data_IF_745210477372
#
_entry.id   IF_745210477372
#
_cell.length_a   1.000
_cell.length_b   1.000
_cell.length_c   1.000
_cell.angle_alpha   90.00
_cell.angle_beta   90.00
_cell.angle_gamma   90.00
#
_symmetry.space_group_name_H-M   'P 1'
#
loop_
_entity.id
_entity.type
_entity.pdbx_description
1 polymer ?
#
# COMPACT_ATOMS: atom_id res chain seq x y z
N UNK A 1 13.67 -15.25 17.24
CA UNK A 1 13.31 -15.00 16.30
C UNK A 1 12.44 -13.50 16.08
N UNK A 2 13.05 -13.08 14.85
CA UNK A 2 12.07 -11.73 14.56
C UNK A 2 11.67 -11.78 13.15
N UNK A 3 10.54 -10.76 12.64
CA UNK A 3 10.68 -10.34 11.21
C UNK A 3 11.17 -10.02 10.28
N UNK A 4 11.71 -10.56 9.43
CA UNK A 4 12.13 -9.34 8.44
C UNK A 4 11.29 -8.58 7.21
N UNK A 5 12.26 -7.74 7.26
CA UNK A 5 10.72 -6.39 6.15
C UNK A 5 9.73 -7.23 5.30
N UNK A 6 10.26 -8.31 4.51
CA UNK A 6 9.64 -8.50 3.42
C UNK A 6 8.53 -9.91 4.05
N UNK A 7 8.70 -9.96 5.37
CA UNK A 7 7.38 -10.73 5.84
C UNK A 7 6.24 -9.91 6.28
N UNK A 8 6.19 -8.37 6.27
CA UNK A 8 5.21 -7.94 6.58
C UNK A 8 4.36 -7.54 5.02
N UNK A 9 4.43 -7.24 3.66
CA UNK A 9 4.16 -7.60 2.90
C UNK A 9 3.20 -9.19 2.88
N UNK A 10 3.80 -10.04 2.83
CA UNK A 10 3.43 -11.51 2.68
C UNK A 10 2.00 -11.30 3.79
N UNK A 11 2.54 -10.93 5.36
CA UNK A 11 1.43 -11.11 6.31
C UNK A 11 0.08 -10.44 5.90
N UNK A 12 0.54 -8.69 5.36
CA UNK A 12 -1.00 -8.64 5.23
C UNK A 12 -1.41 -9.17 3.67
N UNK A 13 -0.87 -9.37 2.76
CA UNK A 13 -1.21 -9.98 1.34
C UNK A 13 -2.44 -11.56 2.41
N UNK A 14 -1.42 -12.20 3.39
CA UNK A 14 -1.94 -13.58 3.29
C UNK A 14 -3.32 -13.40 4.34
N UNK A 15 -3.41 -12.03 5.35
CA UNK A 15 -4.70 -12.19 6.35
C UNK A 15 -5.48 -11.54 5.50
N UNK A 16 -5.68 -9.97 4.87
CA UNK A 16 -6.45 -9.54 3.75
C UNK A 16 -6.29 -9.24 2.28
N UNK A 17 -5.83 -9.99 1.81
CA UNK A 17 -5.58 -10.32 0.69
C UNK A 17 -6.70 -11.34 0.43
N UNK A 18 -7.84 -11.73 0.64
CA UNK A 18 -8.93 -12.68 0.40
C UNK A 18 -10.10 -12.05 0.07
N UNK A 19 -10.29 -12.54 -1.04
CA UNK A 19 -11.83 -12.26 -1.56
C UNK A 19 -11.60 -12.29 -3.17
N UNK A 20 -12.33 -11.22 -3.62
CA UNK A 20 -12.42 -11.05 -5.23
C UNK A 20 -11.67 -9.93 -5.94
N UNK A 21 -10.46 -10.65 -6.41
CA UNK A 21 -9.59 -9.42 -6.76
C UNK A 21 -9.76 -8.20 -7.66
N UNK A 22 -9.77 -7.01 -7.52
CA UNK A 22 -10.08 -6.08 -8.49
C UNK A 22 -8.97 -5.87 -9.52
N UNK A 23 -10.04 -5.54 -10.41
CA UNK A 23 -9.46 -4.90 -11.69
C UNK A 23 -9.02 -3.17 -11.72
N UNK A 24 -7.86 -3.19 -11.42
CA UNK A 24 -7.35 -1.44 -11.27
C UNK A 24 -6.32 -0.86 -12.93
N UNK A 25 -7.03 -0.01 -13.14
CA UNK A 25 -6.49 0.83 -13.87
C UNK A 25 -5.36 1.48 -13.31
N UNK A 26 -4.32 1.50 -13.65
CA UNK A 26 -2.93 2.47 -12.37
C UNK A 26 -2.63 3.19 -13.63
N UNK A 27 -2.94 4.82 -13.37
CA UNK A 27 -2.16 5.64 -14.22
C UNK A 27 -1.12 5.87 -13.60
N UNK A 28 0.41 6.19 -13.79
CA UNK A 28 1.51 6.60 -12.76
C UNK A 28 2.50 7.00 -13.71
N UNK A 29 3.10 8.38 -13.42
CA UNK A 29 4.54 8.24 -14.03
C UNK A 29 5.67 7.22 -14.16
N UNK A 30 6.62 6.58 -15.12
CA UNK A 30 7.19 5.79 -14.81
C UNK A 30 8.96 6.67 -15.04
N UNK A 31 10.06 5.33 -14.70
CA UNK A 31 11.02 5.46 -15.18
C UNK A 31 11.99 4.07 -15.74
N UNK A 32 12.74 4.25 -16.00
CA UNK A 32 13.71 3.55 -17.46
C UNK A 32 14.45 2.74 -15.99
N UNK A 33 14.82 1.88 -15.90
CA UNK A 33 15.88 1.00 -14.94
C UNK A 33 16.40 0.24 -16.03
N UNK A 34 17.86 -0.54 -15.61
CA UNK A 34 18.95 -1.54 -15.93
C UNK A 34 18.49 -2.68 -16.67
N UNK A 35 16.88 -2.56 -16.35
CA UNK A 35 16.24 -4.16 -16.26
C UNK A 35 14.73 -3.72 -17.26
N UNK A 36 13.92 -2.92 -17.23
CA UNK A 36 13.15 -2.40 -17.49
C UNK A 36 12.94 -0.78 -18.08
N UNK A 37 11.76 -0.86 -19.17
CA UNK A 37 11.69 0.70 -19.16
C UNK A 37 9.76 0.89 -19.00
N UNK A 38 10.22 2.28 -18.75
CA UNK A 38 9.15 2.35 -18.23
C UNK A 38 7.78 2.23 -17.29
N UNK A 39 9.10 1.88 -16.23
CA UNK A 39 8.37 1.17 -14.67
C UNK A 39 7.31 2.40 -14.06
N UNK A 40 6.32 1.97 -13.59
CA UNK A 40 5.43 3.09 -12.84
C UNK A 40 6.34 2.94 -11.93
N UNK A 41 5.93 4.58 -11.08
CA UNK A 41 6.65 4.77 -9.90
C UNK A 41 5.91 4.05 -8.81
N UNK A 42 4.26 4.00 -8.77
CA UNK A 42 3.15 3.65 -8.49
C UNK A 42 2.89 2.34 -8.70
N UNK A 43 2.45 1.19 -7.97
CA UNK A 43 1.86 0.17 -8.07
C UNK A 43 0.51 0.21 -6.81
N UNK A 44 -0.51 -0.59 -7.45
CA UNK A 44 -1.57 -0.78 -6.71
C UNK A 44 -2.47 -1.82 -6.45
N UNK A 45 -2.30 -3.14 -6.17
CA UNK A 45 -3.59 -3.93 -6.59
C UNK A 45 -4.46 -3.92 -4.56
N UNK A 46 -5.73 -4.73 -5.22
CA UNK A 46 -6.70 -4.20 -4.23
C UNK A 46 -7.65 -5.72 -4.65
N UNK A 47 -8.16 -6.09 -3.23
CA UNK A 47 -9.07 -7.07 -3.31
C UNK A 47 -10.49 -6.43 -2.42
N UNK A 48 -11.60 -7.00 -3.29
CA UNK A 48 -13.17 -7.11 -1.91
C UNK A 48 -13.06 -8.08 -1.67
N UNK A 49 -13.59 -7.96 -0.18
CA UNK A 49 -13.47 -9.35 0.82
C UNK A 49 -15.40 -8.66 1.26
N UNK A 50 -16.32 -9.29 0.18
CA UNK A 50 -18.04 -9.27 0.02
C UNK A 50 -18.78 -9.37 1.33
N UNK A 51 -18.32 -10.60 2.41
CA UNK A 51 -18.32 -10.89 3.48
C UNK A 51 -18.32 -10.32 4.61
N UNK A 52 -17.44 -9.29 4.67
CA UNK A 52 -16.97 -8.35 5.64
C UNK A 52 -17.10 -7.04 4.95
N UNK A 53 -17.38 -6.40 3.94
CA UNK A 53 -17.68 -5.31 3.08
C UNK A 53 -16.85 -4.74 3.42
N UNK A 54 -15.37 -4.94 2.92
CA UNK A 54 -14.36 -4.49 2.89
C UNK A 54 -13.54 -4.68 1.91
N UNK A 55 -12.72 -3.33 1.42
CA UNK A 55 -11.86 -3.23 0.44
C UNK A 55 -10.38 -2.98 0.73
N UNK A 56 -9.58 -4.08 0.56
CA UNK A 56 -7.80 -4.12 0.90
C UNK A 56 -7.32 -3.62 -0.17
N UNK A 57 -6.35 -2.41 -0.31
CA UNK A 57 -5.52 -1.80 -1.31
C UNK A 57 -4.24 -1.86 -0.88
N UNK A 58 -2.94 -2.64 -1.35
CA UNK A 58 -1.63 -2.65 -1.01
C UNK A 58 -1.21 -1.73 -2.58
N UNK A 59 -0.37 -1.08 -1.71
CA UNK A 59 0.11 0.26 -2.88
C UNK A 59 1.66 0.40 -2.37
N UNK A 60 2.45 0.65 -3.32
CA UNK A 60 3.87 0.46 -3.88
C UNK A 60 3.69 2.30 -4.04
N UNK A 61 5.60 3.12 -3.34
CA UNK A 61 5.83 3.71 -4.10
C UNK A 61 7.23 3.64 -4.04
N UNK A 62 8.07 3.69 -5.67
CA UNK A 62 9.34 3.11 -5.77
C UNK A 62 9.93 4.78 -6.12
N UNK A 63 9.49 5.53 -5.92
CA UNK A 63 10.07 7.06 -6.15
C UNK A 63 11.18 7.13 -5.22
N UNK A 64 12.14 7.85 -5.25
CA UNK A 64 13.35 7.59 -4.76
C UNK A 64 13.55 8.73 -3.60
N UNK A 65 12.64 10.01 -4.07
CA UNK A 65 12.89 11.39 -3.11
C UNK A 65 11.41 12.09 -2.98
N UNK A 66 10.41 11.60 -3.71
CA UNK A 66 9.25 12.48 -3.92
C UNK A 66 8.20 11.57 -3.15
N UNK A 67 7.19 12.32 -2.50
CA UNK A 67 5.55 11.78 -2.25
C UNK A 67 5.27 11.73 -3.02
N UNK A 68 4.05 10.71 -3.15
CA UNK A 68 3.16 10.55 -4.59
C UNK A 68 1.51 10.60 -3.91
N UNK A 69 1.13 11.43 -4.33
CA UNK A 69 -0.94 10.99 -3.71
C UNK A 69 -1.34 10.51 -5.05
N UNK A 70 -1.89 9.46 -4.33
CA UNK A 70 -2.90 8.51 -5.00
C UNK A 70 -4.44 9.06 -4.73
N UNK A 71 -4.99 8.62 -6.00
CA UNK A 71 -6.65 8.48 -5.82
C UNK A 71 -6.75 7.83 -6.39
N UNK A 72 -7.74 6.89 -6.04
CA UNK A 72 -8.40 5.63 -6.32
C UNK A 72 -10.19 6.19 -6.11
N UNK A 73 -10.72 5.77 -7.59
CA UNK A 73 -12.16 5.68 -7.60
C UNK A 73 -12.87 4.43 -7.25
N UNK A 74 -13.62 4.50 -6.12
CA UNK A 74 -14.43 3.42 -5.71
C UNK A 74 -15.59 3.04 -6.42
N UNK A 75 -15.85 3.26 -7.19
CA UNK A 75 -17.02 3.15 -8.60
C UNK A 75 -17.53 1.92 -8.10
N UNK A 76 -18.98 1.89 -7.70
CA UNK A 76 -19.74 1.13 -7.63
C UNK A 76 -20.08 0.71 -6.01
N UNK A 77 -18.96 1.29 -5.21
CA UNK A 77 -19.27 1.86 -3.59
C UNK A 77 -19.83 2.95 -3.09
N UNK A 78 -21.04 3.23 -2.65
CA UNK A 78 -21.75 4.35 -1.90
C UNK A 78 -20.71 5.43 -1.23
N UNK A 79 -20.41 4.48 -0.61
CA UNK A 79 -19.55 5.32 0.42
C UNK A 79 -18.68 4.33 0.88
N UNK A 80 -17.41 4.95 1.84
CA UNK A 80 -16.39 4.61 2.27
C UNK A 80 -16.00 5.33 3.36
N UNK A 81 -15.25 4.32 4.34
CA UNK A 81 -14.17 4.55 5.24
C UNK A 81 -13.06 4.19 5.59
N UNK A 82 -11.54 4.82 5.51
CA UNK A 82 -10.85 3.81 6.21
C UNK A 82 -10.72 3.07 7.99
N UNK A 83 -10.61 2.16 7.81
CA UNK A 83 -10.32 1.30 9.09
C UNK A 83 -8.98 0.85 9.24
N UNK A 84 -8.13 1.04 8.55
CA UNK A 84 -7.04 0.56 8.75
C UNK A 84 -5.95 1.04 8.14
N UNK A 85 -5.04 1.47 8.28
CA UNK A 85 -3.91 2.13 7.56
C UNK A 85 -2.62 1.82 7.78
N UNK A 86 -1.14 1.53 7.04
CA UNK A 86 0.06 0.82 7.68
C UNK A 86 0.50 1.44 6.58
N UNK A 87 2.27 1.71 7.26
CA UNK A 87 2.93 2.40 5.78
C UNK A 87 4.32 1.82 6.71
N UNK A 88 4.99 1.17 5.73
CA UNK A 88 6.49 0.86 5.94
C UNK A 88 7.41 1.90 4.72
N UNK A 89 8.33 2.34 5.39
CA UNK A 89 8.79 2.86 4.76
C UNK A 89 10.18 3.15 5.32
N UNK A 90 11.51 3.49 4.84
CA UNK A 90 12.76 3.87 5.64
C UNK A 90 13.52 4.62 4.32
N UNK A 91 14.41 5.52 5.10
CA UNK A 91 15.05 6.50 4.94
C UNK A 91 16.89 5.80 4.17
N UNK A 92 16.88 4.73 5.15
CA UNK A 92 18.23 3.53 4.43
C UNK A 92 17.58 2.57 3.47
N UNK A 93 17.64 2.36 2.48
CA UNK A 93 17.61 0.93 1.69
C UNK A 93 17.95 -0.18 2.31
N UNK A 94 18.97 0.17 2.50
CA UNK A 94 19.46 -1.36 3.24
C UNK A 94 19.57 -1.90 4.91
N UNK A 95 18.54 -0.70 4.79
CA UNK A 95 18.13 -1.06 6.91
C UNK A 95 17.21 -2.50 6.94
N UNK A 96 17.88 -3.59 7.89
CA UNK A 96 17.30 -4.54 8.18
C UNK A 96 16.80 -4.63 9.64
N UNK A 97 16.02 -5.70 9.62
CA UNK A 97 15.42 -6.37 11.31
C UNK A 97 16.51 -7.25 11.91
N UNK A 98 17.17 -7.01 12.82
CA UNK A 98 18.33 -7.73 13.72
C UNK A 98 17.22 -8.03 15.03
N UNK A 99 18.54 -9.00 15.37
CA UNK A 99 17.93 -9.39 17.11
C UNK A 99 17.82 -7.96 18.23
N UNK A 100 18.72 -7.27 18.00
CA UNK A 100 18.90 -5.94 18.76
C UNK A 100 17.60 -4.65 18.19
N UNK A 101 17.46 -4.88 17.06
CA UNK A 101 16.34 -4.05 16.79
C UNK A 101 15.43 -4.55 15.41
N UNK A 102 14.42 -5.32 16.04
CA UNK A 102 13.49 -6.64 15.54
C UNK A 102 12.34 -5.39 14.75
N UNK A 103 12.22 -4.34 14.57
CA UNK A 103 11.45 -3.37 14.30
C UNK A 103 12.00 -2.38 13.68
N UNK A 104 13.14 -2.27 13.25
CA UNK A 104 13.52 -0.96 12.32
C UNK A 104 12.74 -0.93 11.25
N UNK A 105 12.87 -1.67 10.57
CA UNK A 105 11.85 -1.72 9.20
C UNK A 105 10.46 -2.34 9.62
N UNK A 106 9.46 -1.61 10.24
CA UNK A 106 8.13 -2.33 10.41
C UNK A 106 7.61 -1.53 10.37
N UNK A 107 5.78 -1.90 10.09
CA UNK A 107 4.62 -1.48 9.92
C UNK A 107 4.71 -0.40 10.56
N UNK A 108 4.12 0.83 10.50
CA UNK A 108 3.27 2.09 11.03
C UNK A 108 2.25 2.49 11.09
N UNK A 109 1.19 2.91 12.05
CA UNK A 109 -0.19 2.90 11.50
C UNK A 109 -0.13 4.65 10.74
N UNK A 110 -0.41 4.67 9.58
CA UNK A 110 -0.62 5.85 8.70
C UNK A 110 -1.54 6.36 8.95
N UNK A 111 -1.71 7.79 8.73
CA UNK A 111 -2.70 9.12 8.82
C UNK A 111 -2.99 9.64 7.72
N UNK A 112 -2.65 9.31 6.49
CA UNK A 112 -2.66 10.01 4.95
C UNK A 112 -3.85 10.04 4.13
N UNK A 113 -4.22 8.24 4.61
CA UNK A 113 -5.54 7.68 4.02
C UNK A 113 -6.41 8.53 4.74
N UNK A 114 -7.73 8.73 3.53
CA UNK A 114 -8.71 9.34 3.20
C UNK A 114 -9.68 8.69 2.67
N UNK A 115 -10.72 8.46 2.32
CA UNK A 115 -12.44 7.91 2.32
C UNK A 115 -13.11 9.20 1.81
N UNK A 116 -13.81 9.86 0.78
CA UNK A 116 -14.52 10.66 1.07
C UNK A 116 -15.12 10.53 -0.55
N UNK A 117 -16.66 11.11 -0.92
CA UNK A 117 -16.50 11.34 -2.08
C UNK A 117 -16.86 10.18 -2.94
N UNK A 118 -16.89 9.24 -2.34
CA UNK A 118 -16.51 8.20 -3.56
C UNK A 118 -15.34 7.90 -4.07
N UNK A 119 -13.96 8.52 -3.44
CA UNK A 119 -12.87 8.44 -3.92
C UNK A 119 -11.81 7.90 -2.40
N UNK A 120 -10.95 7.53 -2.47
CA UNK A 120 -9.57 7.29 -1.69
C UNK A 120 -8.61 7.84 -1.68
N UNK A 121 -7.76 8.77 -1.05
CA UNK A 121 -6.63 9.47 -1.44
C UNK A 121 -6.47 8.83 -0.24
N UNK A 122 -4.97 8.65 -0.98
CA UNK A 122 -3.43 7.93 -0.30
C UNK A 122 -2.15 8.78 -0.66
N UNK A 123 -1.76 9.37 0.33
CA UNK A 123 -0.26 10.04 0.28
C UNK A 123 0.83 8.77 0.40
N UNK A 124 1.83 8.73 -0.78
CA UNK A 124 2.83 7.34 -0.65
C UNK A 124 4.14 8.18 -0.17
N UNK A 125 4.66 7.62 0.92
CA UNK A 125 6.38 8.13 0.94
C UNK A 125 7.02 8.00 0.32
N UNK A 126 8.60 8.40 -0.39
CA UNK A 126 9.17 7.82 -0.87
C UNK A 126 9.97 6.50 -0.63
N UNK A 127 10.06 5.67 -1.58
CA UNK A 127 10.43 4.05 -1.32
C UNK A 127 9.23 3.50 0.10
N UNK A 128 7.66 3.76 -0.18
CA UNK A 128 7.20 2.59 0.74
C UNK A 128 6.37 1.88 0.52
N UNK A 129 5.72 1.01 0.94
CA UNK A 129 4.92 0.17 1.17
C UNK A 129 3.66 0.65 2.17
N UNK A 130 2.52 0.25 1.67
CA UNK A 130 1.31 0.56 2.42
C UNK A 130 0.01 -0.53 2.37
N UNK A 131 -0.45 -0.48 3.19
CA UNK A 131 -1.44 -1.70 3.17
C UNK A 131 -2.97 -0.45 3.65
N UNK A 132 -4.25 -0.07 2.84
CA UNK A 132 -5.03 0.10 3.06
C UNK A 132 -6.59 -0.73 3.27
N UNK A 133 -7.29 -0.57 4.34
CA UNK A 133 -8.38 -0.91 4.76
C UNK A 133 -9.47 -0.26 4.12
N UNK A 134 -10.35 0.03 3.78
CA UNK A 134 -12.13 0.62 3.63
C UNK A 134 -13.05 0.19 3.76
N UNK A 135 -13.73 0.37 4.35
CA UNK A 135 -14.96 -0.27 4.67
C UNK A 135 -16.25 0.19 4.02
N UNK A 136 -17.03 -0.74 3.11
CA UNK A 136 -17.98 -0.72 2.28
C UNK A 136 -19.44 -0.79 2.55
#
# INVERSE_FOLDING_TARGET
AWAQTIYYPYYFASIFGRGTALNLLVNSPGYDSKHADNTPYVDISGVHNEAEGVLSFFLVNRHSTESIEVSVSLQGFASGSVIDHQVMTHTNLEAVNTAKNQTEVAPRKGSGAKAEGGSLTVTLPPYSYQMVRVKV
#
